data_IF_550738852957
#
_entry.id   IF_550738852957
#
_cell.length_a   1.000
_cell.length_b   1.000
_cell.length_c   1.000
_cell.angle_alpha   90.00
_cell.angle_beta   90.00
_cell.angle_gamma   90.00
#
_symmetry.space_group_name_H-M   'P 1'
#
loop_
_entity.id
_entity.type
_entity.pdbx_description
1 polymer ?
#
# COMPACT_ATOMS: atom_id res chain seq x y z
N UNK A 1 23.23 12.24 12.07
CA UNK A 1 22.75 12.30 10.19
C UNK A 1 22.72 10.69 9.82
N UNK A 2 21.10 10.31 9.93
CA UNK A 2 20.67 8.74 9.59
C UNK A 2 20.70 8.76 7.91
N UNK A 3 21.87 7.80 7.29
CA UNK A 3 21.43 7.04 6.70
C UNK A 3 20.10 7.19 5.05
N UNK A 4 21.01 7.72 4.43
CA UNK A 4 20.34 7.91 2.80
C UNK A 4 20.22 6.59 2.34
N UNK A 5 20.24 5.10 3.10
CA UNK A 5 20.96 3.82 2.00
C UNK A 5 19.32 4.01 1.86
N UNK A 6 18.19 4.19 2.02
CA UNK A 6 17.00 3.73 1.59
C UNK A 6 16.50 4.42 0.81
N UNK A 7 16.93 5.27 0.28
CA UNK A 7 16.76 6.23 -1.09
C UNK A 7 17.42 5.94 -2.48
N UNK A 8 17.87 4.68 -1.86
CA UNK A 8 18.55 3.64 -2.91
C UNK A 8 17.75 2.24 -3.26
N UNK A 9 16.62 2.41 -2.72
CA UNK A 9 15.34 1.26 -3.11
C UNK A 9 15.29 1.81 -3.99
N UNK A 10 15.59 0.77 -5.29
CA UNK A 10 15.07 1.09 -7.05
C UNK A 10 13.45 0.55 -6.98
N UNK A 11 12.49 0.77 -5.89
CA UNK A 11 11.12 0.31 -6.38
C UNK A 11 10.32 0.89 -7.54
N UNK A 12 11.43 1.82 -7.99
CA UNK A 12 10.66 2.30 -9.62
C UNK A 12 10.68 0.63 -10.66
N UNK A 13 12.07 -0.19 -10.05
CA UNK A 13 11.67 -1.49 -10.87
C UNK A 13 11.47 -2.95 -10.81
N UNK A 14 10.70 -2.45 -9.40
CA UNK A 14 9.84 -3.93 -8.67
C UNK A 14 8.68 -4.23 -9.43
N UNK A 15 8.35 -5.04 -9.38
CA UNK A 15 7.19 -5.77 -9.35
C UNK A 15 5.83 -5.08 -8.78
N UNK A 16 4.76 -5.51 -8.19
CA UNK A 16 3.90 -5.12 -7.56
C UNK A 16 4.40 -6.18 -6.01
N UNK A 17 4.54 -7.39 -6.23
CA UNK A 17 4.88 -8.76 -5.36
C UNK A 17 6.05 -8.06 -4.61
N UNK A 18 6.84 -8.03 -4.84
CA UNK A 18 8.09 -6.83 -4.42
C UNK A 18 7.93 -5.86 -3.82
N UNK A 19 6.97 -4.97 -4.61
CA UNK A 19 6.27 -3.66 -3.52
C UNK A 19 5.76 -3.91 -2.25
N UNK A 20 5.07 -4.95 -2.50
CA UNK A 20 4.45 -5.40 -1.39
C UNK A 20 5.16 -6.04 -0.34
N UNK A 21 6.14 -6.49 -0.57
CA UNK A 21 7.11 -7.38 0.43
C UNK A 21 8.25 -6.21 0.91
N UNK A 22 8.68 -5.28 0.28
CA UNK A 22 9.04 -3.75 1.07
C UNK A 22 8.25 -3.07 1.54
N UNK A 23 6.66 -3.18 1.51
CA UNK A 23 5.58 -2.61 2.61
C UNK A 23 5.32 -3.52 3.62
N UNK A 24 5.56 -4.76 3.88
CA UNK A 24 5.81 -6.05 4.82
C UNK A 24 7.21 -5.59 5.95
N UNK A 25 8.41 -5.38 4.94
CA UNK A 25 9.28 -4.99 5.54
C UNK A 25 9.92 -3.73 6.21
N UNK A 26 8.95 -2.71 5.79
CA UNK A 26 8.77 -1.13 6.77
C UNK A 26 7.84 -1.07 7.41
N UNK A 27 6.87 -2.64 7.48
CA UNK A 27 5.83 -2.28 8.65
C UNK A 27 6.39 -2.28 10.08
N UNK A 28 6.52 -1.86 10.85
CA UNK A 28 6.71 -0.92 12.38
C UNK A 28 7.83 -0.09 12.33
N UNK A 29 8.55 0.47 10.85
CA UNK A 29 9.74 1.23 10.83
C UNK A 29 9.18 2.71 10.99
N UNK A 30 10.39 3.66 11.21
CA UNK A 30 9.92 4.81 11.26
C UNK A 30 9.97 5.60 10.18
N UNK A 31 9.38 5.28 8.90
CA UNK A 31 9.58 5.72 7.43
C UNK A 31 8.38 5.61 6.67
N UNK A 32 7.10 6.74 7.46
CA UNK A 32 6.22 7.21 6.97
C UNK A 32 5.87 7.24 5.21
N UNK A 33 7.00 8.73 5.11
CA UNK A 33 7.29 8.96 3.52
C UNK A 33 7.65 7.84 2.24
N UNK A 34 8.57 7.29 2.85
CA UNK A 34 8.88 6.12 1.71
C UNK A 34 7.32 5.28 1.44
N UNK A 35 7.32 4.64 3.05
CA UNK A 35 5.72 3.58 2.85
C UNK A 35 5.13 4.45 1.94
N UNK A 36 4.81 5.95 1.98
CA UNK A 36 3.87 6.22 1.25
C UNK A 36 3.95 6.51 -0.36
N UNK A 37 5.12 6.86 -0.60
CA UNK A 37 5.37 6.82 -1.78
C UNK A 37 5.45 4.89 -2.42
N UNK A 38 5.98 3.97 -1.55
CA UNK A 38 5.92 3.01 -2.64
C UNK A 38 4.46 2.18 -2.47
N UNK A 39 3.44 2.66 -1.73
CA UNK A 39 2.03 2.42 -1.48
C UNK A 39 1.11 3.33 -2.92
N UNK A 40 1.44 4.52 -3.44
CA UNK A 40 1.20 5.37 -4.31
C UNK A 40 1.44 4.47 -6.10
N UNK A 41 2.85 3.74 -5.93
CA UNK A 41 3.61 3.37 -6.97
C UNK A 41 2.73 2.07 -6.91
N UNK A 42 2.56 1.43 -6.00
CA UNK A 42 2.22 0.08 -5.99
C UNK A 42 0.41 0.20 -6.96
N UNK A 43 -0.34 0.98 -6.40
CA UNK A 43 -1.91 1.34 -6.92
C UNK A 43 -1.40 1.80 -8.23
N UNK A 44 -0.56 3.04 -8.46
CA UNK A 44 -0.28 3.02 -10.15
C UNK A 44 -0.47 2.04 -10.60
N UNK A 45 0.72 0.87 -10.57
CA UNK A 45 0.90 0.10 -11.54
C UNK A 45 -0.46 -0.80 -11.76
N UNK A 46 -1.17 -1.04 -10.28
CA UNK A 46 -2.30 -2.20 -9.97
C UNK A 46 -3.25 -1.63 -11.38
N UNK A 47 -3.65 -0.24 -10.98
CA UNK A 47 -4.34 0.61 -12.27
C UNK A 47 -4.07 0.61 -13.39
N UNK A 48 -2.70 0.96 -13.93
CA UNK A 48 -2.05 0.33 -14.89
C UNK A 48 -2.15 -1.20 -15.53
N UNK A 49 -2.23 -1.93 -14.92
CA UNK A 49 -2.79 -2.84 -15.50
C UNK A 49 -4.44 -3.43 -15.72
N UNK A 50 -4.80 -2.56 -15.48
CA UNK A 50 -6.29 -2.12 -15.77
C UNK A 50 -7.32 -3.28 -14.45
N UNK A 51 -6.88 -3.49 -13.53
CA UNK A 51 -7.10 -4.02 -12.50
C UNK A 51 -8.41 -2.78 -11.63
N UNK A 52 -9.26 -3.98 -11.40
CA UNK A 52 -10.33 -2.95 -10.92
C UNK A 52 -10.39 -2.92 -9.36
N UNK A 53 -11.27 -1.58 -8.83
CA UNK A 53 -10.57 -1.38 -7.65
C UNK A 53 -10.95 -1.93 -6.49
N UNK A 54 -11.74 -3.32 -6.51
CA UNK A 54 -11.82 -4.33 -5.46
C UNK A 54 -10.50 -5.22 -6.16
N UNK A 55 -10.15 -5.99 -7.02
CA UNK A 55 -9.01 -6.74 -7.32
C UNK A 55 -7.52 -5.37 -6.66
N UNK A 56 -7.03 -4.18 -6.81
CA UNK A 56 -6.35 -3.87 -6.10
C UNK A 56 -6.52 -3.80 -4.85
N UNK A 57 -7.48 -3.76 -4.08
CA UNK A 57 -7.70 -3.64 -2.80
C UNK A 57 -8.12 -5.04 -1.59
N UNK A 58 -7.73 -6.26 -3.10
CA UNK A 58 -7.59 -7.68 -2.59
C UNK A 58 -5.95 -7.80 -2.26
N UNK A 59 -5.44 -7.44 -3.35
CA UNK A 59 -3.98 -7.22 -3.48
C UNK A 59 -3.44 -6.50 -2.24
N UNK A 60 -3.50 -5.27 -2.10
CA UNK A 60 -3.23 -4.38 -0.69
C UNK A 60 -3.28 -5.49 0.44
N UNK A 61 -4.77 -5.77 0.63
CA UNK A 61 -4.75 -6.64 1.82
C UNK A 61 -4.02 -8.04 2.31
N UNK A 62 -3.72 -8.63 1.12
CA UNK A 62 -2.90 -9.63 1.38
C UNK A 62 -1.50 -9.36 1.67
N UNK A 63 -1.11 -7.91 1.02
CA UNK A 63 0.24 -7.27 1.67
C UNK A 63 0.07 -6.67 3.04
N UNK A 64 -0.92 -6.60 3.91
CA UNK A 64 -0.82 -6.04 4.92
C UNK A 64 -1.16 -7.10 6.00
N UNK A 65 -0.67 -7.30 7.07
CA UNK A 65 -1.43 -8.40 7.66
C UNK A 65 -2.30 -8.12 8.58
N UNK A 66 -3.55 -9.13 8.07
CA UNK A 66 -4.58 -8.82 8.83
C UNK A 66 -5.16 -8.73 10.31
N UNK A 67 -4.29 -8.21 11.07
CA UNK A 67 -3.69 -8.06 12.47
C UNK A 67 -3.99 -6.19 12.50
N UNK A 68 -3.33 -5.47 11.67
CA UNK A 68 -4.21 -4.16 11.42
C UNK A 68 -5.62 -3.95 11.39
N UNK A 69 -5.78 -3.42 12.35
CA UNK A 69 -7.69 -2.83 12.85
C UNK A 69 -8.02 -2.57 11.47
N UNK A 70 -9.33 -3.14 10.80
CA UNK A 70 -9.65 -2.56 9.82
C UNK A 70 -9.59 -0.73 9.33
N UNK A 71 -9.83 -0.36 10.30
CA UNK A 71 -9.89 1.47 10.46
C UNK A 71 -8.53 1.67 10.14
N UNK A 72 -7.45 1.46 10.62
CA UNK A 72 -6.18 1.69 10.50
C UNK A 72 -5.56 1.36 8.54
N UNK A 73 -5.93 0.28 8.19
CA UNK A 73 -5.72 -0.24 6.84
C UNK A 73 -6.41 1.05 6.18
N UNK A 74 -7.45 0.94 6.48
CA UNK A 74 -8.75 2.38 5.73
C UNK A 74 -8.24 3.43 5.40
N UNK A 75 -7.58 3.99 6.96
CA UNK A 75 -7.18 5.63 7.21
C UNK A 75 -6.26 5.76 6.61
N UNK A 76 -5.18 4.66 6.12
CA UNK A 76 -4.04 5.04 5.64
C UNK A 76 -4.12 4.62 4.02
N UNK A 77 -4.71 3.92 3.24
CA UNK A 77 -4.45 3.65 2.41
C UNK A 77 -5.76 4.25 1.55
N UNK A 78 -7.09 4.54 1.83
CA UNK A 78 -7.98 5.57 1.39
C UNK A 78 -7.68 6.81 0.81
N UNK A 79 -6.60 7.84 1.21
CA UNK A 79 -6.25 8.92 1.16
C UNK A 79 -5.32 9.08 -0.19
N UNK A 80 -4.73 7.54 -0.70
CA UNK A 80 -3.40 7.05 -1.35
C UNK A 80 -4.18 6.65 -2.69
N UNK A 81 -5.58 6.13 -2.14
CA UNK A 81 -6.65 5.27 -3.33
C UNK A 81 -7.11 6.43 -3.63
N UNK A 82 -7.34 7.56 -3.07
CA UNK A 82 -8.24 8.89 -3.58
C UNK A 82 -9.59 8.42 -3.40
N UNK A 83 -10.27 7.85 -2.58
CA UNK A 83 -11.51 8.00 -2.15
C UNK A 83 -11.68 7.43 -0.20
N UNK A 84 -13.10 7.72 0.33
CA UNK A 84 -13.18 7.91 1.81
C UNK A 84 -12.52 6.80 2.81
N UNK A 85 -12.36 6.65 3.77
CA UNK A 85 -12.32 5.61 4.56
C UNK A 85 -12.96 4.29 4.62
N UNK A 86 -14.64 5.11 4.43
CA UNK A 86 -15.64 4.12 4.65
C UNK A 86 -15.84 3.57 3.01
N UNK A 87 -15.84 4.10 2.00
CA UNK A 87 -15.65 3.34 0.50
C UNK A 87 -14.23 2.41 0.92
N UNK A 88 -13.18 2.66 1.00
CA UNK A 88 -12.24 1.93 1.21
C UNK A 88 -12.81 0.84 1.73
N UNK A 89 -13.13 0.72 2.94
CA UNK A 89 -13.87 -0.61 4.00
C UNK A 89 -15.08 -1.11 3.16
N UNK A 90 -15.83 -0.39 2.65
CA UNK A 90 -16.90 -0.97 1.99
C UNK A 90 -16.39 -1.80 0.37
N UNK A 91 -15.51 -1.57 0.20
CA UNK A 91 -14.64 -1.91 -1.37
C UNK A 91 -13.48 -3.49 -0.77
N UNK A 92 -12.75 -2.87 0.55
CA UNK A 92 -12.03 -4.34 1.48
C UNK A 92 -13.06 -4.88 1.86
N UNK A 93 -14.27 -5.04 2.94
CA UNK A 93 -14.73 -5.17 4.20
C UNK A 93 -16.01 -5.81 3.33
N UNK A 94 -16.38 -5.05 2.63
CA UNK A 94 -18.10 -5.20 2.17
C UNK A 94 -18.55 -6.89 1.69
N UNK A 95 -18.63 -7.21 2.60
CA UNK A 95 -19.91 -8.32 2.72
C UNK A 95 -20.41 -8.43 3.88
#
# INVERSE_FOLDING_TARGET
MASEEWLSIDYKNCSPHELLSLLKQLEGGDHPSIRASIQRELIDRLKALEMSDRQIVDVLLQGVGYKAKRNKIAKEWAPIFGITAEEFKRIAFGN
#
